data_IF_984503079084
#
_entry.id   IF_984503079084
#
_cell.length_a   1.000
_cell.length_b   1.000
_cell.length_c   1.000
_cell.angle_alpha   90.00
_cell.angle_beta   90.00
_cell.angle_gamma   90.00
#
_symmetry.space_group_name_H-M   'P 1'
#
loop_
_entity.id
_entity.type
_entity.pdbx_description
1 polymer ?
#
# COMPACT_ATOMS: atom_id res chain seq x y z
N UNK A 1 9.25 -6.54 -33.58
CA UNK A 1 9.74 -6.07 -32.15
C UNK A 1 9.92 -6.93 -31.39
N UNK A 2 11.38 -7.32 -30.42
CA UNK A 2 11.76 -8.31 -29.92
C UNK A 2 10.61 -7.88 -28.35
N UNK A 3 10.50 -9.56 -27.90
CA UNK A 3 9.68 -9.46 -26.75
C UNK A 3 10.68 -9.40 -25.51
N UNK A 4 10.00 -8.19 -25.04
CA UNK A 4 10.72 -7.99 -23.22
C UNK A 4 10.49 -8.86 -22.45
N UNK A 5 11.49 -9.98 -22.69
CA UNK A 5 11.51 -10.91 -21.43
C UNK A 5 10.84 -10.23 -19.78
N UNK A 6 9.84 -9.90 -19.47
CA UNK A 6 9.63 -9.02 -18.19
C UNK A 6 10.13 -10.01 -17.09
N UNK A 7 11.18 -9.86 -16.58
CA UNK A 7 11.70 -10.42 -15.27
C UNK A 7 10.39 -10.55 -14.10
N UNK A 8 9.22 -10.94 -13.58
CA UNK A 8 8.02 -10.88 -12.93
C UNK A 8 8.00 -11.75 -11.71
N UNK A 9 7.61 -11.14 -10.44
CA UNK A 9 7.51 -12.43 -9.47
C UNK A 9 6.13 -12.11 -9.07
N UNK A 10 5.46 -13.50 -8.93
CA UNK A 10 4.30 -13.79 -8.79
C UNK A 10 4.02 -14.49 -7.40
N UNK A 11 2.74 -14.40 -7.05
CA UNK A 11 2.32 -15.51 -5.82
C UNK A 11 2.73 -14.45 -4.69
N UNK A 12 3.26 -13.03 -4.91
CA UNK A 12 3.14 -12.68 -3.68
C UNK A 12 1.91 -12.30 -2.79
N UNK A 13 1.73 -12.23 -1.53
CA UNK A 13 0.50 -11.56 -0.83
C UNK A 13 0.50 -10.28 -0.51
N UNK A 14 -0.46 -9.51 -0.66
CA UNK A 14 -0.19 -7.71 -0.17
C UNK A 14 -1.22 -7.83 0.76
N UNK A 15 -1.12 -7.73 2.16
CA UNK A 15 -1.80 -7.25 3.47
C UNK A 15 -1.71 -5.88 2.94
N UNK A 16 -3.10 -4.82 3.49
CA UNK A 16 -3.56 -3.82 3.56
C UNK A 16 -4.23 -3.69 4.91
N UNK A 17 -4.27 -2.70 5.71
CA UNK A 17 -5.11 -2.46 6.86
C UNK A 17 -4.78 -1.25 7.18
N UNK A 18 -5.82 -0.46 7.71
CA UNK A 18 -5.98 1.08 8.71
C UNK A 18 -5.32 0.87 9.94
N UNK A 19 -4.24 2.21 9.63
CA UNK A 19 -3.92 2.19 11.31
C UNK A 19 -4.46 3.52 12.04
N UNK A 20 -4.67 4.25 11.42
CA UNK A 20 -5.41 5.27 11.94
C UNK A 20 -6.45 6.07 10.79
N UNK A 21 -7.11 6.93 11.08
CA UNK A 21 -8.10 7.59 10.30
C UNK A 21 -7.51 8.16 9.06
N UNK A 22 -6.15 8.71 9.18
CA UNK A 22 -5.60 9.28 8.22
C UNK A 22 -4.22 8.50 7.39
N UNK A 23 -3.91 6.82 8.18
CA UNK A 23 -2.86 6.23 7.51
C UNK A 23 -2.98 5.18 7.15
N UNK A 24 -2.38 4.20 6.31
CA UNK A 24 -2.71 2.51 5.51
C UNK A 24 -1.65 1.96 5.73
N UNK A 25 -1.36 0.69 6.15
CA UNK A 25 -0.02 0.43 6.05
C UNK A 25 -0.14 -0.68 5.28
N UNK A 26 0.84 -0.91 4.76
CA UNK A 26 1.03 -1.79 3.73
C UNK A 26 2.42 -3.42 3.73
N UNK A 27 1.92 -4.45 4.08
CA UNK A 27 2.84 -5.35 3.82
C UNK A 27 3.04 -6.42 3.01
N UNK A 28 3.96 -7.22 1.69
CA UNK A 28 4.08 -7.70 1.07
C UNK A 28 4.59 -8.81 1.55
N UNK A 29 4.52 -9.77 1.67
CA UNK A 29 4.85 -11.41 2.08
C UNK A 29 5.68 -11.94 0.74
N UNK A 30 6.82 -12.16 1.17
CA UNK A 30 7.38 -12.82 -0.34
C UNK A 30 7.60 -14.45 0.20
N UNK A 31 6.85 -15.56 -0.25
CA UNK A 31 6.84 -16.47 0.24
C UNK A 31 8.54 -17.15 -0.65
N UNK A 32 9.26 -16.72 -1.47
CA UNK A 32 10.53 -17.37 -2.01
C UNK A 32 11.03 -17.03 -1.35
N UNK A 33 11.50 -15.48 -0.46
CA UNK A 33 13.01 -15.23 0.43
C UNK A 33 12.22 -15.74 1.84
N UNK A 34 11.02 -16.35 2.27
CA UNK A 34 10.41 -16.31 3.62
C UNK A 34 10.43 -15.23 4.82
N UNK A 35 11.08 -14.01 4.02
CA UNK A 35 10.92 -12.77 4.94
C UNK A 35 9.12 -11.71 4.29
N UNK A 36 8.75 -10.97 5.16
CA UNK A 36 8.27 -10.18 5.46
C UNK A 36 8.85 -8.75 4.56
N UNK A 37 8.25 -7.99 3.55
CA UNK A 37 8.58 -6.72 3.56
C UNK A 37 7.93 -5.44 3.62
N UNK A 38 7.71 -4.93 4.97
CA UNK A 38 7.47 -3.30 5.14
C UNK A 38 7.32 -2.44 3.98
N UNK A 39 6.31 -2.82 3.42
CA UNK A 39 6.56 -1.53 2.19
C UNK A 39 6.56 0.27 2.73
N UNK A 40 5.38 0.40 2.98
CA UNK A 40 5.62 1.95 4.20
C UNK A 40 4.20 2.18 4.67
N UNK A 41 4.29 3.45 5.45
CA UNK A 41 3.09 4.22 5.80
C UNK A 41 2.61 5.10 4.95
N UNK A 42 0.92 4.90 3.96
CA UNK A 42 0.74 5.32 2.99
C UNK A 42 -0.38 6.13 4.43
N UNK A 43 -0.11 7.84 3.82
CA UNK A 43 -0.91 8.76 4.83
C UNK A 43 -1.34 9.88 3.84
N UNK A 44 -2.75 10.51 4.34
CA UNK A 44 -3.70 11.53 3.77
C UNK A 44 -2.91 12.68 4.16
N UNK A 45 -2.86 14.37 3.39
CA UNK A 45 -2.59 15.28 3.56
C UNK A 45 -3.40 15.76 4.97
N UNK A 46 -4.55 15.26 5.37
CA UNK A 46 -4.96 16.06 6.65
C UNK A 46 -4.51 15.36 7.39
N UNK A 47 -3.22 14.73 7.80
CA UNK A 47 -2.57 14.28 8.65
C UNK A 47 -1.63 15.22 9.00
N UNK A 48 -1.70 15.62 8.36
CA UNK A 48 -0.32 17.38 8.44
C UNK A 48 -1.11 18.34 8.02
N UNK A 49 -2.23 18.64 8.72
CA UNK A 49 -2.59 20.23 8.55
C UNK A 49 -2.67 20.72 7.04
N UNK A 50 -2.98 19.63 6.50
CA UNK A 50 -2.86 19.72 4.78
C UNK A 50 -2.02 20.09 4.16
N UNK A 51 -0.63 19.63 4.81
CA UNK A 51 0.95 19.66 4.01
C UNK A 51 0.93 18.44 3.46
N UNK A 52 2.02 18.04 2.52
CA UNK A 52 2.60 17.00 1.92
C UNK A 52 3.52 16.84 2.47
N UNK A 53 3.86 15.61 3.28
CA UNK A 53 4.72 14.98 3.42
C UNK A 53 5.03 13.47 2.34
N UNK A 54 6.57 13.11 2.90
CA UNK A 54 7.15 12.44 2.09
C UNK A 54 6.45 10.89 2.08
N UNK A 55 5.60 11.03 2.72
CA UNK A 55 4.65 9.55 2.45
C UNK A 55 3.24 10.03 1.98
N UNK A 56 2.85 11.58 1.94
CA UNK A 56 1.54 11.60 1.85
C UNK A 56 1.57 11.49 0.37
N UNK A 57 0.23 10.48 -0.17
CA UNK A 57 -0.39 10.09 -1.16
C UNK A 57 -1.69 9.86 -1.58
N UNK A 58 -2.42 10.92 -1.58
CA UNK A 58 -3.79 11.03 -1.42
C UNK A 58 -4.45 10.17 -2.58
N UNK A 59 -4.36 10.07 -3.18
CA UNK A 59 -4.73 9.37 -4.38
C UNK A 59 -4.72 7.69 -4.07
N UNK A 60 -3.31 7.06 -4.11
CA UNK A 60 -3.13 6.10 -3.52
C UNK A 60 -3.75 5.42 -2.18
N UNK A 61 -3.68 6.58 -1.18
CA UNK A 61 -4.62 7.02 0.19
C UNK A 61 -6.40 6.53 -0.21
N UNK A 62 -6.79 7.02 -1.23
CA UNK A 62 -8.33 6.89 -1.35
C UNK A 62 -8.71 5.67 -2.43
N UNK A 63 -7.51 5.30 -3.22
CA UNK A 63 -8.04 4.00 -3.75
C UNK A 63 -7.93 2.58 -2.91
N UNK A 64 -6.79 2.49 -1.58
CA UNK A 64 -6.61 1.52 -0.92
C UNK A 64 -7.77 2.24 0.52
N UNK A 65 -8.08 2.92 1.07
CA UNK A 65 -9.74 3.45 1.22
C UNK A 65 -10.58 2.77 0.77
N UNK A 66 -10.89 2.65 -0.14
CA UNK A 66 -12.33 2.21 -0.93
C UNK A 66 -11.98 0.92 -1.06
N UNK A 67 -10.60 0.05 -1.00
CA UNK A 67 -10.75 -1.83 -1.20
C UNK A 67 -10.99 -1.93 0.59
N UNK A 68 -10.68 -0.84 1.20
CA UNK A 68 -11.08 -1.07 3.16
C UNK A 68 -12.31 -1.02 3.22
N UNK A 69 -12.70 -0.32 2.81
CA UNK A 69 -14.30 0.31 2.93
C UNK A 69 -15.62 -0.77 2.45
N UNK A 70 -14.91 -1.31 1.19
CA UNK A 70 -15.67 -2.30 0.41
C UNK A 70 -15.57 -3.41 0.98
N UNK A 71 -14.48 -3.83 1.50
CA UNK A 71 -14.37 -5.43 2.71
C UNK A 71 -14.74 -5.04 4.26
N UNK A 72 -15.32 -3.55 4.65
CA UNK A 72 -15.48 -3.62 5.62
C UNK A 72 -14.54 -4.08 7.06
N UNK A 73 -13.16 -3.50 6.40
CA UNK A 73 -12.09 -3.01 7.03
C UNK A 73 -11.43 -1.73 7.36
N UNK A 74 -12.47 -0.62 7.11
CA UNK A 74 -12.04 0.49 7.31
C UNK A 74 -12.32 1.24 9.10
#
# INVERSE_FOLDING_TARGET
MAEQNKKTLSGLSLNIWKQDEHTIHINVQNPHDGKDSWLTSIEHTDKHDGKQMARTHNNLFRDLKSILEENGKW
#
